data_IF_722164424111
#
_entry.id   IF_722164424111
#
_cell.length_a   1.000
_cell.length_b   1.000
_cell.length_c   1.000
_cell.angle_alpha   90.00
_cell.angle_beta   90.00
_cell.angle_gamma   90.00
#
_symmetry.space_group_name_H-M   'P 1'
#
loop_
_entity.id
_entity.type
_entity.pdbx_description
1 polymer ?
#
# COMPACT_ATOMS: atom_id res chain seq x y z
N UNK A 1 24.34 -2.29 25.54
CA UNK A 1 23.98 -3.31 24.93
C UNK A 1 22.44 -3.00 24.35
N UNK A 2 21.58 -1.97 25.23
CA UNK A 2 20.20 -1.97 24.60
C UNK A 2 20.27 -1.44 23.33
N UNK A 3 21.19 -0.33 22.93
CA UNK A 3 21.22 0.75 21.86
C UNK A 3 21.19 -0.23 20.58
N UNK A 4 22.45 -1.04 20.48
CA UNK A 4 22.33 -2.17 19.56
C UNK A 4 21.19 -3.16 19.01
N UNK A 5 20.44 -3.34 20.26
CA UNK A 5 19.49 -4.24 20.13
C UNK A 5 18.37 -3.43 19.30
N UNK A 6 17.94 -2.13 19.74
CA UNK A 6 16.83 -1.32 19.01
C UNK A 6 17.33 -1.35 17.25
N UNK A 7 18.83 -1.15 17.19
CA UNK A 7 19.20 -0.86 15.57
C UNK A 7 18.86 -2.50 15.36
N UNK A 8 19.26 -3.04 15.48
CA UNK A 8 19.02 -5.16 14.91
C UNK A 8 17.51 -5.28 15.12
N UNK A 9 16.26 -4.49 15.56
CA UNK A 9 14.76 -4.13 15.48
C UNK A 9 14.08 -3.20 14.05
N UNK A 10 14.99 -2.65 14.07
CA UNK A 10 14.85 -1.55 12.79
C UNK A 10 15.34 -2.17 11.12
N UNK A 11 16.28 -3.60 11.01
CA UNK A 11 17.13 -3.56 9.97
C UNK A 11 16.29 -4.78 8.99
N UNK A 12 15.57 -5.76 10.00
CA UNK A 12 15.08 -7.27 9.60
C UNK A 12 13.61 -7.36 9.01
N UNK A 13 12.93 -6.23 8.58
CA UNK A 13 11.83 -5.96 8.16
C UNK A 13 11.83 -5.09 6.81
N UNK A 14 12.54 -5.23 6.15
CA UNK A 14 12.10 -4.73 4.65
C UNK A 14 12.34 -5.93 4.09
N UNK A 15 10.45 -6.90 4.06
CA UNK A 15 10.02 -7.43 3.30
C UNK A 15 9.47 -6.64 2.17
N UNK A 16 9.80 -6.55 0.97
CA UNK A 16 9.28 -5.53 0.32
C UNK A 16 8.28 -6.23 -0.10
N UNK A 17 7.03 -5.69 0.03
CA UNK A 17 5.65 -5.89 0.07
C UNK A 17 5.10 -5.41 -1.22
N UNK A 18 4.88 -6.71 -1.85
CA UNK A 18 3.94 -6.37 -3.42
C UNK A 18 2.79 -7.29 -2.88
N UNK A 19 1.52 -6.04 -3.17
CA UNK A 19 0.47 -7.49 -3.12
C UNK A 19 0.55 -8.07 -4.54
N UNK A 20 0.45 -9.44 -4.07
CA UNK A 20 0.45 -10.34 -5.04
C UNK A 20 -1.23 -10.77 -5.33
N UNK A 21 -2.03 -10.12 -5.18
CA UNK A 21 -3.64 -10.37 -5.12
C UNK A 21 -4.12 -10.12 -6.59
N UNK A 22 -4.85 -11.28 -7.01
CA UNK A 22 -5.31 -11.13 -8.82
C UNK A 22 -6.23 -10.02 -8.75
N UNK A 23 -6.94 -9.76 -8.08
CA UNK A 23 -7.91 -8.76 -8.31
C UNK A 23 -7.01 -6.96 -8.44
N UNK A 24 -6.08 -6.86 -7.44
CA UNK A 24 -5.39 -5.87 -7.46
C UNK A 24 -4.12 -5.55 -8.19
N UNK A 25 -3.63 -6.88 -8.89
CA UNK A 25 -2.66 -6.75 -10.60
C UNK A 25 -4.06 -6.28 -11.71
N UNK A 26 -5.34 -7.19 -11.64
CA UNK A 26 -5.91 -6.65 -12.70
C UNK A 26 -6.03 -5.36 -12.50
N UNK A 27 -6.49 -4.94 -11.27
CA UNK A 27 -7.15 -3.33 -11.27
C UNK A 27 -5.57 -2.41 -11.72
N UNK A 28 -4.36 -2.68 -11.40
CA UNK A 28 -3.21 -2.32 -11.72
C UNK A 28 -3.10 -1.59 -13.24
N UNK A 29 -3.74 -3.31 -14.20
CA UNK A 29 -3.21 -3.50 -15.36
C UNK A 29 -4.18 -2.44 -15.97
N UNK A 30 -5.61 -2.43 -15.74
CA UNK A 30 -6.76 -1.45 -16.05
C UNK A 30 -6.39 -0.54 -16.16
N UNK A 31 -5.86 0.18 -14.74
CA UNK A 31 -4.96 1.80 -14.28
C UNK A 31 -3.98 2.35 -15.38
N UNK A 32 -3.65 1.08 -15.66
CA UNK A 32 -1.82 1.62 -16.47
C UNK A 32 -2.64 1.72 -17.80
N UNK A 33 -3.42 0.94 -18.67
CA UNK A 33 -3.77 0.88 -19.46
C UNK A 33 -5.12 2.68 -20.00
N UNK A 34 -5.49 2.76 -18.51
CA UNK A 34 -6.57 4.02 -18.98
C UNK A 34 -5.75 5.14 -18.61
N UNK A 35 -4.48 5.44 -18.02
CA UNK A 35 -3.16 6.29 -18.00
C UNK A 35 -2.84 6.28 -19.08
N UNK A 36 -2.15 5.44 -19.99
CA UNK A 36 -1.46 5.53 -21.23
C UNK A 36 -2.81 5.76 -22.54
N UNK A 37 -3.83 5.10 -22.70
CA UNK A 37 -5.30 5.85 -23.21
C UNK A 37 -5.75 7.29 -23.03
N UNK A 38 -5.28 7.48 -22.20
CA UNK A 38 -5.79 9.22 -21.37
C UNK A 38 -4.58 10.34 -22.06
N UNK A 39 -3.33 9.99 -21.94
CA UNK A 39 -1.71 10.34 -22.54
C UNK A 39 -2.27 10.22 -24.14
N UNK A 40 -2.45 9.06 -24.86
CA UNK A 40 -2.64 9.06 -26.49
C UNK A 40 -4.14 10.00 -26.41
N UNK A 41 -5.00 10.10 -25.69
CA UNK A 41 -6.23 10.82 -26.19
C UNK A 41 -6.11 12.67 -25.81
N UNK A 42 -4.93 12.79 -24.87
CA UNK A 42 -4.80 14.24 -24.68
C UNK A 42 -3.65 15.14 -25.37
N UNK A 43 -3.16 13.82 -25.73
CA UNK A 43 -1.59 14.50 -27.07
C UNK A 43 -1.98 14.55 -28.23
N UNK A 44 -2.47 13.91 -28.74
CA UNK A 44 -3.54 13.32 -29.99
C UNK A 44 -4.32 14.13 -30.39
N UNK A 45 -5.59 14.38 -29.61
CA UNK A 45 -6.82 14.96 -29.86
C UNK A 45 -6.70 16.23 -29.48
N UNK A 46 -6.56 16.32 -27.90
CA UNK A 46 -6.82 17.42 -27.44
C UNK A 46 -5.72 18.41 -28.18
N UNK A 47 -4.35 18.46 -27.48
CA UNK A 47 -3.50 19.36 -27.74
C UNK A 47 -3.08 19.47 -29.52
N UNK A 48 -2.89 18.65 -30.14
CA UNK A 48 -2.32 18.09 -31.56
C UNK A 48 -3.63 19.06 -32.41
N UNK A 49 -5.16 18.86 -31.85
CA UNK A 49 -6.05 19.46 -32.62
C UNK A 49 -6.29 20.56 -32.61
N UNK A 50 -6.39 21.37 -31.02
CA UNK A 50 -6.53 22.58 -30.87
C UNK A 50 -5.56 23.76 -30.51
N UNK A 51 -4.49 23.37 -30.52
CA UNK A 51 -3.52 24.15 -30.56
C UNK A 51 -2.42 24.67 -31.62
N UNK A 52 -2.92 25.94 -32.19
CA UNK A 52 -2.33 26.48 -32.91
C UNK A 52 -1.05 27.32 -33.47
N UNK A 53 -0.91 27.15 -31.56
CA UNK A 53 0.59 27.90 -30.96
C UNK A 53 1.45 26.78 -30.60
N UNK A 54 2.44 26.74 -30.89
CA UNK A 54 3.32 25.59 -30.49
C UNK A 54 3.78 25.90 -28.54
N UNK A 55 3.58 27.02 -28.44
CA UNK A 55 4.02 27.13 -26.75
C UNK A 55 3.13 26.75 -25.84
N UNK A 56 1.83 26.73 -26.42
CA UNK A 56 0.37 26.18 -25.89
C UNK A 56 0.33 24.45 -25.72
N UNK A 57 1.16 24.19 -26.63
CA UNK A 57 1.16 22.68 -26.81
C UNK A 57 2.61 22.21 -26.07
N UNK A 58 3.20 22.74 -25.96
CA UNK A 58 4.28 22.43 -25.38
C UNK A 58 3.97 22.72 -24.00
N UNK A 59 3.55 23.53 -23.15
CA UNK A 59 3.28 23.55 -21.65
C UNK A 59 1.80 22.79 -21.39
N UNK A 60 0.97 22.65 -22.06
CA UNK A 60 -0.40 21.41 -21.61
C UNK A 60 0.67 20.24 -21.73
N UNK A 61 1.44 20.45 -22.63
CA UNK A 61 2.11 18.49 -22.78
C UNK A 61 3.06 18.69 -21.78
N UNK A 62 3.95 19.85 -21.50
CA UNK A 62 4.88 19.48 -20.12
C UNK A 62 4.15 19.08 -18.75
N UNK A 63 2.95 19.88 -18.09
CA UNK A 63 2.27 19.73 -17.21
C UNK A 63 1.44 18.09 -17.42
N UNK A 64 1.25 18.18 -18.03
CA UNK A 64 0.17 16.63 -18.37
C UNK A 64 1.25 15.23 -18.28
N UNK A 65 2.22 15.53 -18.93
CA UNK A 65 2.98 14.47 -18.24
C UNK A 65 3.46 14.65 -16.74
N UNK A 66 3.83 15.30 -16.45
CA UNK A 66 4.08 16.11 -14.96
C UNK A 66 3.12 15.25 -13.88
N UNK A 67 1.77 15.13 -14.10
CA UNK A 67 0.58 14.59 -13.05
C UNK A 67 0.69 13.31 -14.00
N UNK A 68 1.08 12.44 -14.91
CA UNK A 68 0.87 11.61 -15.33
C UNK A 68 1.94 10.70 -14.13
N UNK A 69 3.12 11.45 -14.72
CA UNK A 69 4.07 10.94 -13.75
C UNK A 69 3.99 10.66 -12.49
N UNK A 70 3.19 11.78 -11.75
CA UNK A 70 3.16 11.87 -10.40
C UNK A 70 1.93 10.43 -9.95
N UNK A 71 0.93 10.66 -11.02
CA UNK A 71 -0.27 9.25 -10.71
C UNK A 71 0.48 8.24 -11.11
N UNK A 72 0.91 7.79 -11.99
CA UNK A 72 1.74 6.42 -11.68
C UNK A 72 2.82 6.24 -10.79
N UNK A 73 3.69 7.16 -10.50
CA UNK A 73 4.44 6.67 -9.33
C UNK A 73 4.06 6.60 -7.94
N UNK A 74 2.83 7.50 -7.67
CA UNK A 74 1.84 7.43 -6.06
C UNK A 74 0.96 5.79 -6.60
N UNK A 75 0.18 5.76 -7.31
CA UNK A 75 -0.27 4.35 -7.88
C UNK A 75 0.81 2.94 -7.31
N UNK A 76 1.92 3.22 -7.87
CA UNK A 76 3.28 2.21 -7.71
C UNK A 76 3.87 2.40 -6.07
N UNK A 77 3.33 3.22 -5.62
CA UNK A 77 4.06 3.46 -4.27
C UNK A 77 3.02 2.94 -3.09
N UNK A 78 1.59 3.34 -3.47
CA UNK A 78 0.68 1.97 -3.13
C UNK A 78 0.71 0.88 -3.18
N UNK A 79 0.89 0.21 -4.34
CA UNK A 79 1.27 -1.37 -4.63
C UNK A 79 2.27 -1.59 -3.86
N UNK A 80 3.82 -1.30 -3.22
CA UNK A 80 4.32 -1.51 -3.13
C UNK A 80 5.14 -1.08 -1.77
N UNK A 81 4.37 -0.56 -0.87
CA UNK A 81 4.72 -0.17 0.69
C UNK A 81 4.07 -1.12 1.28
N UNK A 82 4.87 -1.45 2.29
CA UNK A 82 4.03 -2.05 3.35
C UNK A 82 2.79 -1.48 4.09
N UNK A 83 1.74 -2.33 4.35
CA UNK A 83 0.70 -1.55 4.95
C UNK A 83 0.57 -1.42 6.35
N UNK A 84 2.23 -2.01 7.08
CA UNK A 84 1.65 -2.03 8.14
C UNK A 84 1.58 -3.51 9.24
N UNK A 85 2.40 -4.56 8.30
CA UNK A 85 1.88 -6.08 8.57
C UNK A 85 3.01 -6.44 9.95
N UNK A 86 2.00 -6.90 10.45
CA UNK A 86 2.33 -7.63 11.79
C UNK A 86 3.28 -8.88 11.84
N UNK A 87 4.10 -9.00 12.25
CA UNK A 87 5.09 -10.02 12.50
C UNK A 87 3.41 -11.48 13.15
N UNK A 88 3.81 -12.24 11.95
CA UNK A 88 3.35 -13.33 12.50
C UNK A 88 4.00 -14.33 13.58
N UNK A 89 3.54 -15.28 14.62
CA UNK A 89 4.36 -16.13 15.46
C UNK A 89 4.29 -15.76 16.53
N UNK A 90 4.37 -13.89 16.50
CA UNK A 90 4.79 -13.38 17.82
C UNK A 90 4.40 -13.17 19.36
N UNK A 91 3.15 -14.54 19.19
CA UNK A 91 2.21 -14.57 20.59
C UNK A 91 3.28 -15.62 20.92
N UNK A 92 4.76 -15.67 21.52
CA UNK A 92 4.96 -16.98 22.51
C UNK A 92 4.90 -16.45 24.42
N UNK A 93 4.45 -17.42 24.66
CA UNK A 93 4.12 -16.65 26.31
C UNK A 93 4.44 -15.78 26.77
N UNK A 94 6.20 -15.87 26.69
CA UNK A 94 7.15 -15.08 27.25
C UNK A 94 6.43 -13.32 26.68
N UNK A 95 6.38 -13.38 25.69
CA UNK A 95 5.89 -12.06 25.29
C UNK A 95 4.48 -11.79 25.55
N UNK A 96 3.44 -12.28 25.61
CA UNK A 96 1.98 -12.90 26.02
C UNK A 96 2.11 -11.95 27.58
N UNK A 97 2.83 -12.83 28.73
CA UNK A 97 3.26 -12.55 30.09
C UNK A 97 4.01 -11.00 30.06
N UNK A 98 5.34 -10.73 29.69
CA UNK A 98 5.33 -9.11 29.66
C UNK A 98 4.56 -8.28 29.01
N UNK A 99 3.50 -8.66 27.60
CA UNK A 99 2.90 -7.69 27.36
C UNK A 99 1.63 -7.36 28.60
N UNK A 100 0.84 -8.20 29.77
CA UNK A 100 0.22 -8.80 30.85
C UNK A 100 1.04 -7.31 31.60
N UNK A 101 2.32 -7.66 32.01
CA UNK A 101 2.87 -6.98 32.72
C UNK A 101 2.89 -5.56 32.98
N UNK A 102 3.56 -5.45 31.47
CA UNK A 102 3.27 -3.91 31.21
C UNK A 102 2.12 -3.12 30.66
N UNK A 103 1.52 -3.56 30.38
CA UNK A 103 -0.05 -2.75 29.80
C UNK A 103 -1.14 -3.06 30.97
N UNK A 104 -1.54 -3.71 31.51
CA UNK A 104 -2.68 -4.57 33.05
C UNK A 104 -3.52 -4.15 31.58
N UNK A 105 -4.02 -4.66 30.39
CA UNK A 105 -4.67 -4.34 29.79
C UNK A 105 -5.35 -5.76 29.21
N UNK A 106 -6.35 -6.27 28.48
CA UNK A 106 -6.57 -7.10 27.61
C UNK A 106 -6.40 -7.03 26.16
N UNK A 107 -5.28 -7.75 25.87
CA UNK A 107 -4.88 -7.94 24.48
C UNK A 107 -5.33 -8.79 23.52
N UNK A 108 -5.85 -8.55 22.44
CA UNK A 108 -6.54 -9.56 21.23
C UNK A 108 -4.78 -10.66 20.47
N UNK A 109 -5.52 -11.43 20.49
CA UNK A 109 -4.42 -12.36 19.65
C UNK A 109 -5.18 -13.00 18.40
N UNK A 110 -4.50 -12.95 17.12
CA UNK A 110 -5.16 -13.48 16.05
C UNK A 110 -4.95 -15.15 15.63
N UNK A 111 -5.90 -15.71 15.78
CA UNK A 111 -5.68 -17.05 16.07
C UNK A 111 -5.46 -17.55 14.65
N UNK A 112 -5.54 -17.15 13.54
CA UNK A 112 -4.96 -17.29 11.93
C UNK A 112 -3.35 -16.97 11.83
N UNK A 113 -2.83 -15.63 12.43
CA UNK A 113 -1.41 -15.33 12.07
C UNK A 113 -0.18 -15.84 13.36
N UNK A 114 -1.00 -16.57 14.87
CA UNK A 114 -0.90 -16.67 15.99
C UNK A 114 0.37 -15.06 16.71
N UNK A 115 -0.59 -14.39 16.48
CA UNK A 115 0.05 -12.79 16.59
C UNK A 115 -0.23 -12.16 17.52
N UNK A 116 -0.06 -11.63 18.68
CA UNK A 116 -0.80 -10.32 19.25
C UNK A 116 -0.98 -9.10 18.36
N UNK A 117 -2.10 -8.79 18.80
CA UNK A 117 -2.81 -7.91 17.98
C UNK A 117 -2.33 -6.82 18.14
N UNK A 118 -1.93 -5.66 17.61
CA UNK A 118 -1.79 -4.22 18.13
C UNK A 118 -2.81 -4.22 18.20
N UNK A 119 -3.28 -2.39 19.38
CA UNK A 119 -4.56 -1.56 19.02
C UNK A 119 -4.65 -1.21 17.38
N UNK A 120 -6.34 -1.53 16.81
CA UNK A 120 -6.35 -0.95 15.80
C UNK A 120 -5.82 -1.59 14.33
N UNK A 121 -5.15 -2.87 14.61
CA UNK A 121 -4.69 -3.66 14.10
C UNK A 121 -5.93 -4.55 13.37
N UNK A 122 -6.10 -5.28 12.64
CA UNK A 122 -7.27 -6.06 11.88
C UNK A 122 -6.60 -7.33 10.97
N UNK A 123 -6.87 -8.44 10.84
CA UNK A 123 -6.83 -9.84 10.11
C UNK A 123 -7.15 -9.09 9.13
N UNK A 124 -6.40 -9.05 7.62
CA UNK A 124 -7.01 -9.24 6.65
C UNK A 124 -7.13 -10.48 5.76
N UNK A 125 -7.78 -11.39 5.42
CA UNK A 125 -7.71 -12.58 5.10
C UNK A 125 -7.29 -12.84 3.30
N UNK A 126 -7.12 -11.62 2.62
CA UNK A 126 -6.51 -11.31 1.08
C UNK A 126 -4.85 -11.68 1.59
N UNK A 127 -4.35 -10.58 2.22
CA UNK A 127 -3.11 -10.52 2.70
C UNK A 127 -2.79 -11.92 3.56
N UNK A 128 -3.34 -12.25 4.09
CA UNK A 128 -3.09 -13.24 5.09
C UNK A 128 -2.18 -12.83 6.42
N UNK A 129 -2.29 -11.38 6.86
CA UNK A 129 -1.78 -11.06 7.62
C UNK A 129 -2.51 -9.94 8.69
N UNK A 130 -1.88 -9.90 9.97
CA UNK A 130 -2.81 -8.55 10.61
C UNK A 130 -1.89 -7.28 10.06
N UNK A 131 -2.92 -6.18 9.73
CA UNK A 131 -2.31 -4.58 9.21
C UNK A 131 -2.49 -3.87 10.22
N UNK A 132 -1.50 -3.02 11.08
CA UNK A 132 -1.83 -2.12 12.05
C UNK A 132 -2.52 -0.88 11.05
N UNK A 133 -3.39 -0.31 11.98
CA UNK A 133 -4.44 0.83 11.44
C UNK A 133 -4.97 0.62 10.16
N UNK A 134 -5.49 -0.82 10.19
CA UNK A 134 -6.48 -1.13 8.74
C UNK A 134 -7.53 -0.49 8.59
N UNK A 135 -7.90 0.17 7.60
CA UNK A 135 -9.33 1.02 7.24
C UNK A 135 -10.13 -0.37 6.58
N UNK A 136 -9.63 -0.71 5.02
CA UNK A 136 -10.04 -1.83 4.10
C UNK A 136 -8.84 -2.26 3.68
N UNK A 137 -9.18 -3.85 3.00
CA UNK A 137 -8.25 -4.11 2.02
C UNK A 137 -9.33 -3.63 0.39
N UNK A 138 -8.18 -2.68 -0.41
CA UNK A 138 -8.99 -1.85 -1.64
C UNK A 138 -8.57 -2.66 -2.38
N UNK A 139 -9.94 -3.38 -3.23
CA UNK A 139 -9.45 -4.14 -4.60
C UNK A 139 -10.06 -2.92 -5.56
N UNK A 140 -10.65 -1.99 -5.27
CA UNK A 140 -11.72 -1.17 -6.20
C UNK A 140 -12.19 -1.31 -7.40
N UNK A 141 -13.12 -0.80 -7.61
CA UNK A 141 -14.26 -0.24 -7.26
C UNK A 141 -15.35 -1.37 -6.69
N UNK A 142 -15.96 -1.52 -5.82
CA UNK A 142 -16.53 -2.80 -4.78
C UNK A 142 -17.61 -3.44 -6.06
N UNK A 143 -17.20 -4.74 -5.60
CA UNK A 143 -18.95 -5.23 -4.49
C UNK A 143 -18.52 -6.46 -3.69
N UNK A 144 -19.08 -6.23 -2.45
CA UNK A 144 -19.13 -6.92 -1.31
C UNK A 144 -20.86 -6.07 -0.74
N UNK A 145 -22.23 -6.45 -1.01
CA UNK A 145 -22.82 -6.97 -0.23
C UNK A 145 -22.54 -7.87 0.92
#
# INVERSE_FOLDING_TARGET
>A
MRFIRRLWSATRFRREWCVQDSCGIACAIITWILLAFGEFAVVTVLISYSSGSILHSLVHGIVFHVLLFLAFASHLKTMLTDPGAVPKGNASEENIQRMRLLHGRPFYRCAKCYSIKPERAHHCSICQRCIRKMDHHCPWPQPSY
#
